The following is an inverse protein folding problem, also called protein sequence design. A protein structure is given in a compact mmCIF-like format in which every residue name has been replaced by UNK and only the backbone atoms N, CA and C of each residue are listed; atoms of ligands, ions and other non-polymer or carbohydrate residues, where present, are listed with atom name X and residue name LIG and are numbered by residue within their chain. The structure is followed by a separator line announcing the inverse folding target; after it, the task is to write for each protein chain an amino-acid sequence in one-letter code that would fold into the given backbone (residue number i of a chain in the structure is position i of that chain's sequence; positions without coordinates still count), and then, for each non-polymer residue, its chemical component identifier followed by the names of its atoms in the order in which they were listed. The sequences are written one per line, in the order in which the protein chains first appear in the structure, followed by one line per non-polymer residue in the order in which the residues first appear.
data_IF_520278482785
#
_entry.id   IF_520278482785
#
_cell.length_a   1.000
_cell.length_b   1.000
_cell.length_c   1.000
_cell.angle_alpha   90.00
_cell.angle_beta   90.00
_cell.angle_gamma   90.00
#
_symmetry.space_group_name_H-M   'P 1'
#
loop_
_entity.id
_entity.type
_entity.pdbx_description
1 polymer ?
#
# COMPACT_ATOMS: atom_id res chain seq x y z
N UNK A 1 -23.37 -18.25 -14.02
CA UNK A 1 -23.66 -17.12 -13.36
C UNK A 1 -21.93 -16.85 -13.05
N UNK A 2 -20.82 -15.76 -13.41
CA UNK A 2 -19.71 -15.80 -13.25
C UNK A 2 -19.51 -15.28 -11.58
N UNK A 3 -19.00 -15.97 -11.03
CA UNK A 3 -18.84 -16.05 -9.48
C UNK A 3 -17.26 -14.98 -9.17
N UNK A 4 -17.92 -13.89 -9.24
CA UNK A 4 -16.42 -12.54 -9.01
C UNK A 4 -16.06 -12.56 -7.46
N UNK A 5 -16.66 -13.43 -6.59
CA UNK A 5 -16.42 -12.97 -5.38
C UNK A 5 -15.51 -14.15 -4.76
N UNK A 6 -15.37 -15.01 -5.40
CA UNK A 6 -14.20 -16.52 -5.00
C UNK A 6 -13.18 -16.91 -5.55
N UNK A 7 -13.19 -16.09 -7.21
CA UNK A 7 -12.02 -16.19 -8.29
C UNK A 7 -12.61 -14.89 -9.06
N UNK A 8 -11.80 -13.58 -9.04
CA UNK A 8 -11.63 -12.45 -9.59
C UNK A 8 -10.27 -13.05 -10.56
N UNK A 9 -10.05 -13.49 -11.85
CA UNK A 9 -9.63 -13.79 -12.91
C UNK A 9 -8.48 -12.18 -13.03
N UNK A 10 -8.80 -10.89 -12.14
CA UNK A 10 -8.28 -10.11 -13.15
C UNK A 10 -6.94 -9.08 -12.18
N UNK A 11 -6.30 -9.69 -11.35
CA UNK A 11 -5.34 -9.83 -10.44
C UNK A 11 -4.32 -10.35 -10.20
N UNK A 12 -3.56 -11.40 -11.01
CA UNK A 12 -2.99 -12.29 -11.23
C UNK A 12 -1.97 -12.52 -12.26
N UNK A 13 -1.75 -11.68 -12.86
CA UNK A 13 -1.31 -11.98 -14.74
C UNK A 13 -0.30 -10.70 -14.88
N UNK A 14 0.68 -10.67 -13.79
CA UNK A 14 1.93 -9.89 -14.33
C UNK A 14 3.46 -9.65 -13.30
N UNK A 15 4.58 -9.54 -13.53
CA UNK A 15 5.72 -9.78 -13.00
C UNK A 15 5.72 -8.67 -11.89
N UNK A 16 5.08 -7.73 -12.01
CA UNK A 16 4.93 -6.60 -11.32
C UNK A 16 3.96 -6.34 -10.30
N UNK A 17 4.56 -6.12 -9.12
CA UNK A 17 3.43 -5.80 -7.39
C UNK A 17 3.07 -4.61 -8.31
N UNK A 18 1.54 -4.45 -7.70
CA UNK A 18 0.75 -3.78 -7.76
C UNK A 18 1.31 -2.22 -7.01
N UNK A 19 1.91 -1.83 -6.03
CA UNK A 19 2.42 -1.17 -5.77
C UNK A 19 3.25 -0.37 -6.81
N UNK A 20 4.18 -1.22 -7.52
CA UNK A 20 5.04 -0.83 -8.39
C UNK A 20 4.22 0.21 -9.69
N UNK A 21 3.37 -0.50 -10.25
CA UNK A 21 2.48 0.40 -10.96
C UNK A 21 1.75 1.14 -10.58
N UNK A 22 1.08 1.10 -9.75
CA UNK A 22 0.81 2.36 -9.14
C UNK A 22 2.32 4.01 -8.92
N UNK A 23 3.52 3.46 -8.16
CA UNK A 23 4.33 4.23 -8.56
C UNK A 23 4.74 4.52 -9.86
N UNK A 24 4.77 3.60 -10.60
CA UNK A 24 4.95 4.52 -11.94
C UNK A 24 3.75 5.08 -12.54
N UNK A 25 2.74 5.23 -12.16
CA UNK A 25 1.42 6.09 -12.56
C UNK A 25 1.61 7.11 -12.44
N UNK A 26 2.50 7.68 -11.61
CA UNK A 26 2.01 8.97 -10.54
C UNK A 26 3.68 9.39 -10.25
N UNK A 27 3.24 10.90 -10.14
CA UNK A 27 4.70 11.83 -9.75
C UNK A 27 5.35 10.93 -8.34
N UNK A 28 6.65 11.58 -8.17
CA UNK A 28 7.07 11.26 -6.97
C UNK A 28 6.38 12.04 -5.54
N UNK A 29 6.03 13.14 -5.81
CA UNK A 29 5.24 13.72 -4.82
C UNK A 29 3.72 13.04 -4.65
N UNK A 30 3.18 13.04 -5.35
CA UNK A 30 2.30 11.93 -5.25
C UNK A 30 2.05 10.27 -5.14
N UNK A 31 2.81 9.71 -5.19
CA UNK A 31 3.56 8.84 -4.99
C UNK A 31 3.75 8.69 -2.61
N UNK A 32 4.74 9.78 -2.69
CA UNK A 32 4.70 9.86 -1.37
C UNK A 32 3.57 10.56 -0.60
N UNK A 33 2.77 10.88 -1.23
CA UNK A 33 1.57 11.48 -0.53
C UNK A 33 0.66 10.42 -0.41
N UNK A 34 0.21 9.20 -1.33
CA UNK A 34 -0.09 7.51 -1.64
C UNK A 34 0.09 6.97 0.10
N UNK A 35 1.65 6.93 0.19
CA UNK A 35 2.18 5.90 0.87
C UNK A 35 1.79 7.35 2.37
N UNK A 36 1.92 8.25 2.30
CA UNK A 36 1.56 8.87 3.89
C UNK A 36 -0.14 8.91 3.76
N UNK A 37 -0.82 8.72 3.33
CA UNK A 37 -2.23 8.44 3.44
C UNK A 37 -2.57 7.30 3.64
N UNK A 38 -1.63 6.15 3.30
CA UNK A 38 -1.49 4.80 4.09
C UNK A 38 -1.81 4.66 4.94
N UNK A 39 -0.39 5.17 5.55
CA UNK A 39 0.33 5.19 6.70
C UNK A 39 -0.52 5.84 7.76
N UNK A 40 -1.39 7.38 7.76
CA UNK A 40 -2.18 7.73 8.44
C UNK A 40 -3.18 6.78 8.30
N UNK A 41 -4.18 6.17 7.65
CA UNK A 41 -5.39 5.35 7.20
C UNK A 41 -4.96 4.27 8.40
N UNK A 42 -3.68 3.99 8.54
CA UNK A 42 -3.29 2.40 8.93
C UNK A 42 -3.35 2.80 10.53
N UNK A 43 -2.58 3.87 10.94
CA UNK A 43 -2.77 4.62 12.36
C UNK A 43 -3.89 5.08 12.71
N UNK A 44 -4.86 5.42 12.38
CA UNK A 44 -5.95 5.63 12.68
C UNK A 44 -7.07 5.19 12.76
N UNK A 45 -6.55 3.53 11.97
CA UNK A 45 -7.81 2.25 12.39
C UNK A 45 -7.22 1.68 13.45
N UNK A 46 -6.45 1.01 14.09
CA UNK A 46 -6.03 -0.03 14.74
C UNK A 46 -6.34 0.44 16.18
N UNK A 47 -7.11 1.57 16.78
CA UNK A 47 -7.28 1.64 17.61
C UNK A 47 -9.14 0.95 17.76
N UNK A 48 -9.66 0.77 16.52
CA UNK A 48 -10.87 0.45 16.57
C UNK A 48 -11.34 -0.92 15.89
N UNK A 49 -9.49 -1.70 15.63
CA UNK A 49 -9.93 -3.15 15.02
C UNK A 49 -9.57 -3.91 16.43
N UNK A 50 -10.44 -5.59 16.17
CA UNK A 50 -9.97 -6.67 17.55
C UNK A 50 -8.25 -7.26 16.95
N UNK A 51 -7.68 -7.21 16.21
CA UNK A 51 -6.78 -6.98 15.88
C UNK A 51 -5.38 -5.76 14.95
N UNK A 52 -5.43 -4.88 16.26
CA UNK A 52 -4.50 -3.82 16.29
C UNK A 52 -3.28 -3.83 15.76
N UNK A 53 -2.65 -4.91 15.83
CA UNK A 53 -0.69 -5.24 14.96
C UNK A 53 -1.21 -5.43 13.98
N UNK A 54 -1.84 -5.99 12.96
CA UNK A 54 -1.73 -6.00 11.71
C UNK A 54 -1.72 -4.36 11.20
N UNK A 55 -2.86 -3.84 11.45
CA UNK A 55 -3.24 -2.10 10.74
C UNK A 55 -1.51 -1.47 11.54
N UNK A 56 -0.87 -1.77 12.40
CA UNK A 56 1.07 -1.26 12.93
C UNK A 56 1.57 -1.86 11.77
N UNK A 57 1.58 -3.12 11.62
CA UNK A 57 2.41 -3.59 10.54
C UNK A 57 2.30 -3.10 9.40
N UNK A 58 0.93 -2.86 8.60
CA UNK A 58 0.80 -2.26 7.39
C UNK A 58 1.31 -0.68 7.25
N UNK A 59 0.82 -0.01 8.59
CA UNK A 59 1.80 0.98 8.84
C UNK A 59 3.07 1.42 8.63
N UNK A 60 3.93 0.33 9.09
CA UNK A 60 5.73 0.28 9.05
C UNK A 60 5.56 -0.65 7.32
N UNK A 61 5.37 -1.55 7.07
CA UNK A 61 5.55 -1.55 5.99
C UNK A 61 5.24 -0.33 4.82
N UNK A 62 4.49 0.66 4.59
CA UNK A 62 4.14 1.67 3.73
C UNK A 62 5.39 2.64 4.49
N UNK A 63 5.69 2.84 5.84
CA UNK A 63 7.03 3.71 5.99
C UNK A 63 8.32 3.20 5.76
N UNK A 64 8.63 1.66 5.72
CA UNK A 64 9.89 1.45 5.34
C UNK A 64 9.80 1.87 3.45
N UNK A 65 9.03 1.64 3.06
CA UNK A 65 8.99 1.88 1.11
C UNK A 65 9.08 3.60 1.52
N UNK A 66 8.64 4.26 2.20
CA UNK A 66 8.46 5.94 2.12
C UNK A 66 10.16 6.47 2.31
N UNK A 67 10.30 5.65 3.18
CA UNK A 67 11.89 5.78 4.03
C UNK A 67 12.84 5.21 2.25
N UNK A 68 12.55 4.64 1.92
CA UNK A 68 13.16 4.07 1.18
C UNK A 68 13.45 4.84 -0.27
N UNK A 69 12.33 5.43 -0.74
CA UNK A 69 12.06 6.41 -2.00
C UNK A 69 12.57 7.91 -1.07
N UNK A 70 12.75 8.35 -0.55
CA UNK A 70 13.65 9.44 0.32
C UNK A 70 15.13 9.60 -0.17
N UNK A 71 15.50 8.14 0.33
CA UNK A 71 16.77 7.82 0.96
C UNK A 71 17.48 7.74 -0.45
N UNK A 72 16.79 6.64 -1.42
CA UNK A 72 17.36 6.93 -3.06
C UNK A 72 17.61 8.19 -3.77
N UNK A 73 17.10 9.75 -3.09
CA UNK A 73 17.70 10.93 -3.52
C UNK A 73 19.17 11.18 -3.17
N UNK A 74 19.80 10.87 -2.69
CA UNK A 74 21.31 10.97 -2.39
C UNK A 74 22.04 10.33 -3.01
#
# INVERSE_FOLDING_TARGET
MTDNINNPLHYASGDIECIDAIKASMTKEAFLGYLKGNIQKYVWRYEKKINPVEDLKKARWYMERMVSEMESEK
#
